data_IF_238946158487
#
_entry.id   IF_238946158487
#
_cell.length_a   1.000
_cell.length_b   1.000
_cell.length_c   1.000
_cell.angle_alpha   90.00
_cell.angle_beta   90.00
_cell.angle_gamma   90.00
#
_symmetry.space_group_name_H-M   'P 1'
#
loop_
_entity.id
_entity.type
_entity.pdbx_description
1 polymer ?
#
# COMPACT_ATOMS: atom_id res chain seq x y z
N UNK A 1 -42.54 -84.59 -4.13
CA UNK A 1 -43.87 -84.16 -4.48
C UNK A 1 -43.47 -82.66 -3.70
N UNK A 2 -43.23 -81.49 -4.77
CA UNK A 2 -43.14 -80.22 -4.27
C UNK A 2 -43.23 -79.48 -5.29
N UNK A 3 -44.22 -78.63 -5.40
CA UNK A 3 -44.44 -77.66 -6.73
C UNK A 3 -43.19 -76.34 -7.23
N UNK A 4 -43.48 -75.95 -7.96
CA UNK A 4 -42.44 -74.66 -8.20
C UNK A 4 -43.28 -73.70 -8.18
N UNK A 5 -42.65 -72.73 -7.36
CA UNK A 5 -43.11 -71.35 -7.05
C UNK A 5 -42.55 -70.20 -8.37
N UNK A 6 -43.03 -69.32 -8.50
CA UNK A 6 -42.88 -68.86 -9.91
C UNK A 6 -42.10 -67.33 -9.10
N UNK A 7 -41.07 -67.17 -10.17
CA UNK A 7 -40.11 -65.71 -10.43
C UNK A 7 -40.96 -64.95 -11.26
N UNK A 8 -41.74 -63.68 -10.45
CA UNK A 8 -42.28 -62.40 -10.84
C UNK A 8 -41.27 -61.37 -11.04
N UNK A 9 -41.03 -61.38 -11.83
CA UNK A 9 -40.09 -60.51 -12.62
C UNK A 9 -40.43 -59.06 -13.18
N UNK A 10 -40.42 -58.09 -11.80
CA UNK A 10 -40.42 -56.98 -11.36
C UNK A 10 -39.62 -56.36 -12.73
N UNK A 11 -40.73 -56.15 -13.71
CA UNK A 11 -40.10 -54.81 -14.54
C UNK A 11 -40.59 -53.28 -13.76
N UNK A 12 -39.39 -52.60 -12.99
CA UNK A 12 -39.52 -51.21 -12.90
C UNK A 12 -39.28 -50.22 -14.20
N UNK A 13 -40.64 -49.72 -14.40
CA UNK A 13 -41.10 -48.57 -15.72
C UNK A 13 -40.13 -47.59 -15.29
N UNK A 14 -39.17 -47.66 -15.49
CA UNK A 14 -38.60 -45.95 -15.09
C UNK A 14 -39.14 -45.29 -15.98
N UNK A 15 -40.42 -44.09 -15.53
CA UNK A 15 -41.00 -43.24 -16.21
C UNK A 15 -40.31 -42.40 -16.75
N UNK A 16 -41.11 -41.77 -18.45
CA UNK A 16 -40.17 -41.16 -19.27
C UNK A 16 -39.80 -39.50 -18.65
N UNK A 17 -40.48 -39.49 -17.73
CA UNK A 17 -40.36 -37.81 -17.41
C UNK A 17 -39.19 -37.91 -15.85
N UNK A 18 -39.00 -39.26 -14.91
CA UNK A 18 -37.99 -39.51 -14.39
C UNK A 18 -36.68 -39.26 -14.90
N UNK A 19 -36.57 -40.14 -16.36
CA UNK A 19 -35.32 -39.77 -17.10
C UNK A 19 -34.89 -38.48 -17.66
N UNK A 20 -36.01 -37.82 -17.78
CA UNK A 20 -35.98 -36.16 -18.48
C UNK A 20 -35.61 -35.08 -16.98
N UNK A 21 -35.86 -35.60 -15.72
CA UNK A 21 -35.88 -35.32 -14.61
C UNK A 21 -34.55 -35.33 -14.43
N UNK A 22 -33.73 -36.35 -14.48
CA UNK A 22 -32.44 -36.66 -14.16
C UNK A 22 -31.62 -36.14 -15.17
N UNK A 23 -31.53 -35.52 -16.39
CA UNK A 23 -31.12 -34.98 -17.65
C UNK A 23 -30.78 -33.68 -16.88
N UNK A 24 -31.90 -33.15 -16.78
CA UNK A 24 -32.26 -31.62 -15.85
C UNK A 24 -31.08 -31.41 -15.32
N UNK A 25 -31.09 -32.14 -13.81
CA UNK A 25 -30.40 -32.14 -12.88
C UNK A 25 -28.87 -32.60 -13.16
N UNK A 26 -28.38 -33.31 -14.26
CA UNK A 26 -26.75 -33.18 -14.79
C UNK A 26 -26.42 -32.19 -15.35
N UNK A 27 -27.61 -30.97 -16.62
CA UNK A 27 -26.80 -30.06 -16.72
C UNK A 27 -26.87 -28.63 -15.90
N UNK A 28 -26.97 -29.05 -14.63
CA UNK A 28 -26.97 -27.51 -13.71
C UNK A 28 -25.63 -27.83 -12.83
N UNK A 29 -24.73 -28.67 -13.33
CA UNK A 29 -23.49 -28.81 -12.73
C UNK A 29 -22.31 -28.31 -13.60
N UNK A 30 -22.84 -26.89 -14.00
CA UNK A 30 -21.26 -26.43 -15.35
C UNK A 30 -20.42 -25.76 -14.18
N UNK A 31 -19.31 -26.81 -14.14
CA UNK A 31 -18.16 -25.73 -13.34
C UNK A 31 -17.81 -24.28 -13.77
N UNK A 32 -17.98 -23.78 -12.69
CA UNK A 32 -17.28 -22.09 -12.96
C UNK A 32 -16.35 -22.29 -13.92
N UNK A 33 -16.60 -21.23 -15.38
CA UNK A 33 -15.17 -21.22 -16.19
C UNK A 33 -14.11 -20.63 -15.06
N UNK A 34 -12.70 -21.54 -15.58
CA UNK A 34 -11.93 -21.01 -14.95
C UNK A 34 -11.12 -19.79 -14.83
N UNK A 35 -10.78 -19.40 -13.45
CA UNK A 35 -9.95 -17.83 -13.45
C UNK A 35 -9.18 -17.15 -14.11
N UNK A 36 -9.47 -16.88 -15.16
CA UNK A 36 -8.82 -16.06 -16.15
C UNK A 36 -7.45 -15.28 -15.70
N UNK A 37 -7.60 -14.79 -14.45
CA UNK A 37 -6.71 -14.08 -13.94
C UNK A 37 -5.17 -14.59 -14.20
N UNK A 38 -3.90 -13.28 -14.33
CA UNK A 38 -2.59 -13.96 -14.71
C UNK A 38 -2.21 -12.94 -13.32
N UNK A 39 -0.94 -13.72 -13.16
CA UNK A 39 -0.28 -13.33 -11.74
C UNK A 39 1.14 -13.06 -12.28
N UNK A 40 1.56 -11.86 -12.07
CA UNK A 40 2.99 -11.40 -12.45
C UNK A 40 3.36 -10.95 -10.60
N UNK A 41 4.61 -11.49 -10.19
CA UNK A 41 5.28 -10.83 -9.37
C UNK A 41 6.72 -10.99 -9.30
N UNK A 42 7.59 -10.21 -7.80
CA UNK A 42 8.55 -10.37 -8.23
C UNK A 42 9.51 -9.47 -6.74
N UNK A 43 10.95 -9.21 -6.37
CA UNK A 43 10.97 -8.45 -5.71
C UNK A 43 11.12 -6.80 -5.89
N UNK A 44 11.44 -6.25 -5.27
CA UNK A 44 11.20 -4.66 -5.59
C UNK A 44 11.63 -4.08 -4.35
N UNK A 45 12.37 -3.02 -4.26
CA UNK A 45 12.03 -1.52 -3.11
C UNK A 45 11.95 -2.78 -1.42
N UNK A 46 12.91 -3.37 -1.35
CA UNK A 46 13.55 -4.25 -0.16
C UNK A 46 12.09 -5.12 0.22
N UNK A 47 11.05 -5.00 -0.93
CA UNK A 47 9.94 -6.14 -0.54
C UNK A 47 9.51 -7.08 -1.89
N UNK A 48 8.28 -7.13 -2.02
CA UNK A 48 7.61 -7.78 -3.07
C UNK A 48 6.63 -6.96 -3.99
N UNK A 49 6.41 -7.25 -4.88
CA UNK A 49 5.15 -6.60 -5.72
C UNK A 49 4.60 -7.87 -5.64
N UNK A 50 2.91 -7.86 -6.56
CA UNK A 50 2.07 -8.64 -7.01
C UNK A 50 1.44 -8.04 -8.10
N UNK A 51 1.20 -8.33 -9.15
CA UNK A 51 0.17 -8.05 -10.14
C UNK A 51 -0.69 -9.09 -10.49
N UNK A 52 -1.88 -8.89 -10.50
CA UNK A 52 -2.96 -9.61 -10.74
C UNK A 52 -4.18 -9.06 -12.32
N UNK A 53 -3.84 -9.47 -13.32
CA UNK A 53 -4.51 -8.94 -14.59
C UNK A 53 -5.36 -9.96 -15.14
N UNK A 54 -6.38 -9.29 -15.26
CA UNK A 54 -7.08 -10.00 -16.55
C UNK A 54 -7.52 -9.74 -18.15
N UNK A 55 -6.98 -10.11 -18.89
CA UNK A 55 -6.95 -9.88 -20.23
C UNK A 55 -8.52 -9.91 -20.86
N UNK A 56 -9.13 -8.71 -21.70
CA UNK A 56 -10.20 -9.09 -22.20
C UNK A 56 -10.28 -10.28 -23.12
N UNK A 57 -11.24 -10.58 -23.41
CA UNK A 57 -11.52 -12.24 -24.25
C UNK A 57 -10.84 -11.85 -25.51
N UNK A 58 -9.88 -13.00 -25.63
CA UNK A 58 -9.54 -12.93 -26.62
C UNK A 58 -7.83 -12.22 -27.18
N UNK A 59 -7.20 -11.22 -25.49
CA UNK A 59 -6.56 -10.69 -25.51
C UNK A 59 -5.29 -11.34 -25.06
N UNK A 60 -4.43 -11.06 -25.44
CA UNK A 60 -2.88 -11.81 -25.54
C UNK A 60 -2.19 -10.39 -24.53
N UNK A 61 -1.28 -10.92 -23.33
CA UNK A 61 -0.66 -10.52 -22.38
C UNK A 61 0.73 -10.34 -22.95
N UNK A 62 1.78 -9.16 -23.14
CA UNK A 62 2.80 -9.75 -24.15
C UNK A 62 3.63 -10.70 -23.03
N UNK A 63 4.27 -11.41 -23.78
CA UNK A 63 5.52 -11.80 -23.49
C UNK A 63 6.65 -11.16 -22.60
N UNK A 64 7.09 -10.10 -22.80
CA UNK A 64 7.84 -9.19 -22.55
C UNK A 64 7.18 -8.19 -21.14
N UNK A 65 5.94 -8.12 -21.03
CA UNK A 65 5.32 -7.51 -19.46
C UNK A 65 5.68 -7.80 -18.27
N UNK A 66 6.45 -8.85 -17.95
CA UNK A 66 7.18 -9.36 -16.74
C UNK A 66 8.89 -8.16 -16.54
N UNK A 67 9.31 -8.53 -17.39
CA UNK A 67 10.51 -7.92 -17.97
C UNK A 67 10.40 -6.10 -18.09
N UNK A 68 9.20 -5.73 -19.11
CA UNK A 68 8.99 -4.36 -18.64
C UNK A 68 8.91 -3.82 -17.52
N UNK A 69 8.20 -4.26 -16.36
CA UNK A 69 7.69 -4.42 -15.02
C UNK A 69 8.59 -4.29 -14.17
N UNK A 70 10.04 -5.10 -14.20
CA UNK A 70 10.92 -5.65 -13.44
C UNK A 70 11.99 -3.69 -13.78
N UNK A 71 11.62 -3.35 -15.66
CA UNK A 71 12.18 -2.49 -15.89
C UNK A 71 12.35 -1.15 -15.00
N UNK A 72 10.98 -1.17 -15.08
CA UNK A 72 10.17 0.27 -14.35
C UNK A 72 10.69 0.41 -12.79
N UNK A 73 10.33 -1.01 -12.24
CA UNK A 73 10.71 -0.98 -10.37
C UNK A 73 12.73 -0.77 -10.47
N UNK A 74 13.29 -1.03 -11.00
CA UNK A 74 14.29 -1.25 -11.28
C UNK A 74 14.89 1.06 -11.54
N UNK A 75 14.23 1.33 -12.11
CA UNK A 75 14.52 2.39 -12.51
C UNK A 75 14.13 3.70 -11.25
N UNK A 76 12.97 3.30 -10.84
CA UNK A 76 12.69 3.61 -9.67
C UNK A 76 13.22 3.68 -8.28
N UNK A 77 13.75 2.38 -8.39
CA UNK A 77 14.90 2.54 -7.15
C UNK A 77 16.40 3.04 -7.60
N UNK A 78 16.67 3.08 -8.56
CA UNK A 78 17.86 4.13 -8.90
C UNK A 78 17.61 5.61 -8.95
N UNK A 79 16.57 6.40 -9.24
CA UNK A 79 16.30 7.24 -8.64
C UNK A 79 16.24 7.76 -7.03
N UNK A 80 15.13 6.86 -6.23
CA UNK A 80 14.12 7.32 -5.07
C UNK A 80 15.41 6.28 -3.92
N UNK A 81 16.01 4.93 -4.16
CA UNK A 81 16.06 4.48 -3.25
C UNK A 81 17.42 5.02 -1.92
N UNK A 82 17.22 5.65 -0.94
CA UNK A 82 17.95 5.82 -0.20
C UNK A 82 18.73 4.67 0.70
N UNK A 83 18.67 3.69 0.53
CA UNK A 83 19.92 2.37 0.40
C UNK A 83 20.53 2.16 -0.71
N UNK A 84 20.58 2.56 -1.94
CA UNK A 84 21.05 2.76 -3.05
C UNK A 84 22.40 4.09 -2.96
N UNK A 85 23.49 3.46 -2.74
CA UNK A 85 24.47 5.16 -2.57
C UNK A 85 24.56 5.56 -3.72
N UNK A 86 24.21 5.24 -4.69
CA UNK A 86 24.59 5.57 -6.08
C UNK A 86 23.22 5.83 -6.69
N UNK A 87 21.78 5.82 -5.83
CA UNK A 87 20.55 5.97 -6.82
C UNK A 87 20.89 7.92 -6.52
N UNK A 88 19.85 8.46 -7.57
CA UNK A 88 20.08 10.15 -7.74
C UNK A 88 19.46 10.38 -6.36
N UNK A 89 18.76 10.24 -5.60
CA UNK A 89 18.16 10.96 -4.45
C UNK A 89 19.50 10.93 -3.64
N UNK A 90 20.32 9.03 -2.97
CA UNK A 90 21.09 9.50 -2.60
C UNK A 90 22.38 10.21 -2.57
N UNK A 91 22.63 10.67 -4.36
CA UNK A 91 23.66 11.38 -4.84
C UNK A 91 23.28 13.22 -4.30
N UNK A 92 22.02 13.07 -4.60
CA UNK A 92 21.08 14.88 -3.77
C UNK A 92 21.72 14.39 -2.52
N UNK A 93 21.66 13.60 -1.75
CA UNK A 93 21.60 13.80 -0.42
C UNK A 93 22.87 14.16 0.35
N UNK A 94 23.99 13.37 -0.44
CA UNK A 94 25.26 13.95 -0.22
C UNK A 94 26.23 14.49 -1.16
N UNK A 95 25.27 15.54 -1.55
CA UNK A 95 25.87 16.74 -2.41
C UNK A 95 25.60 17.65 -1.30
N UNK A 96 26.67 18.36 -1.08
CA UNK A 96 26.99 19.82 -0.11
C UNK A 96 26.89 21.09 -0.22
N UNK A 97 26.44 21.13 -1.90
CA UNK A 97 25.76 22.14 -2.26
C UNK A 97 24.58 22.99 -2.29
N UNK A 98 24.50 23.98 -1.86
CA UNK A 98 23.05 24.78 -1.40
C UNK A 98 22.97 25.64 -2.52
N UNK A 99 23.57 25.37 -3.83
CA UNK A 99 22.74 25.44 -5.34
C UNK A 99 21.88 24.75 -5.69
N UNK A 100 20.93 25.29 -6.76
CA UNK A 100 19.67 24.59 -7.64
C UNK A 100 20.62 23.58 -8.31
N UNK A 101 20.20 21.80 -7.93
CA UNK A 101 20.78 20.67 -8.47
C UNK A 101 19.78 20.20 -9.20
N UNK A 102 20.28 19.92 -10.03
CA UNK A 102 19.41 19.47 -11.16
C UNK A 102 18.96 18.05 -10.98
N UNK A 103 18.03 17.68 -11.11
CA UNK A 103 17.06 16.66 -11.11
C UNK A 103 16.23 15.60 -12.12
N UNK A 104 15.70 14.47 -12.29
CA UNK A 104 15.24 14.10 -13.28
C UNK A 104 13.55 13.90 -12.83
N UNK A 105 13.00 14.66 -14.03
CA UNK A 105 11.28 14.94 -13.75
C UNK A 105 10.58 14.25 -12.88
N UNK A 106 10.26 12.67 -12.88
CA UNK A 106 10.25 11.85 -11.72
C UNK A 106 10.68 11.99 -10.39
N UNK A 107 11.77 12.02 -10.02
CA UNK A 107 12.07 12.51 -8.65
C UNK A 107 11.68 13.81 -8.46
N UNK A 108 11.69 15.13 -8.83
CA UNK A 108 10.74 16.37 -8.78
C UNK A 108 9.39 16.16 -8.22
N UNK A 109 8.83 14.92 -8.95
CA UNK A 109 7.07 14.92 -9.08
C UNK A 109 6.84 14.25 -7.83
N UNK A 110 7.81 13.52 -7.18
CA UNK A 110 7.28 12.47 -5.77
C UNK A 110 8.10 13.04 -4.61
N UNK A 111 8.78 14.44 -5.02
CA UNK A 111 9.61 15.46 -3.51
C UNK A 111 8.61 15.93 -4.03
N UNK A 112 7.85 16.51 -4.80
CA UNK A 112 6.60 17.73 -5.09
C UNK A 112 5.58 17.44 -3.85
N UNK A 113 4.72 16.07 -4.44
CA UNK A 113 4.02 15.65 -3.57
C UNK A 113 4.21 15.47 -2.35
N UNK A 114 5.39 14.72 -1.97
CA UNK A 114 6.02 14.87 -0.66
C UNK A 114 5.93 16.37 0.04
N UNK A 115 6.11 17.26 -0.41
CA UNK A 115 6.21 18.71 0.51
C UNK A 115 4.99 19.22 0.42
N UNK A 116 3.97 19.01 -0.74
CA UNK A 116 2.32 19.22 -0.35
C UNK A 116 1.39 18.44 0.58
N UNK A 117 2.28 17.00 0.90
CA UNK A 117 1.83 16.12 2.34
C UNK A 117 2.19 17.17 3.46
N UNK A 118 3.39 17.38 3.44
CA UNK A 118 4.15 17.76 4.52
C UNK A 118 3.79 19.07 5.04
N UNK A 119 3.33 20.12 3.92
CA UNK A 119 2.21 21.59 3.93
C UNK A 119 0.41 20.85 4.78
N UNK A 120 0.35 20.26 4.17
CA UNK A 120 -0.88 19.33 4.60
C UNK A 120 -1.25 18.93 6.29
N UNK A 121 -0.26 18.03 6.23
CA UNK A 121 0.17 17.73 7.92
C UNK A 121 0.71 19.21 8.68
N UNK A 122 0.99 19.90 8.36
CA UNK A 122 1.33 20.81 8.89
C UNK A 122 2.93 20.20 9.57
N UNK A 123 3.47 19.38 8.99
CA UNK A 123 4.73 19.01 9.39
C UNK A 123 4.25 17.68 10.22
N UNK A 124 3.39 16.92 9.96
CA UNK A 124 3.39 15.79 10.64
C UNK A 124 4.14 14.58 10.25
N UNK A 125 3.90 14.98 8.54
CA UNK A 125 4.64 14.04 7.60
C UNK A 125 6.19 14.94 7.16
N UNK A 126 6.97 14.86 7.51
CA UNK A 126 7.96 15.75 6.68
C UNK A 126 9.06 14.63 5.92
N UNK A 127 9.38 14.69 4.42
CA UNK A 127 10.11 13.94 3.61
C UNK A 127 11.80 14.59 4.00
N UNK A 128 12.02 15.48 4.77
CA UNK A 128 13.55 15.57 5.39
C UNK A 128 13.63 14.89 6.78
N UNK A 129 12.63 13.71 7.09
CA UNK A 129 12.91 13.14 8.45
C UNK A 129 14.02 12.30 8.94
N UNK A 130 14.45 12.13 7.60
CA UNK A 130 15.56 10.99 7.42
C UNK A 130 16.46 10.84 8.47
N UNK A 131 16.65 12.21 9.07
CA UNK A 131 17.96 11.98 9.95
C UNK A 131 17.71 11.42 11.38
N UNK A 132 16.15 11.68 11.14
CA UNK A 132 15.67 11.08 12.75
C UNK A 132 15.54 9.50 12.47
N UNK A 133 15.03 9.12 11.49
CA UNK A 133 14.85 7.25 10.74
C UNK A 133 15.94 6.78 10.71
N UNK A 134 17.14 7.57 10.72
CA UNK A 134 18.11 6.93 10.53
C UNK A 134 18.77 6.87 11.78
N UNK A 135 18.60 7.79 13.10
CA UNK A 135 19.23 7.42 14.16
C UNK A 135 18.30 6.58 15.09
N UNK A 136 17.07 6.37 15.18
CA UNK A 136 16.24 5.67 15.48
C UNK A 136 16.58 4.08 14.98
N UNK A 137 17.43 3.92 13.99
CA UNK A 137 17.65 2.25 13.00
C UNK A 137 16.76 1.97 12.25
N UNK A 138 16.04 2.75 11.32
CA UNK A 138 15.03 2.04 10.56
C UNK A 138 15.20 2.37 9.26
N UNK A 139 16.45 3.34 8.79
CA UNK A 139 17.10 3.62 7.94
C UNK A 139 18.36 3.07 7.09
N UNK A 140 18.60 3.25 6.40
CA UNK A 140 19.69 2.31 5.37
C UNK A 140 21.11 2.09 6.14
N UNK A 141 21.29 2.29 7.52
CA UNK A 141 22.26 2.21 8.83
C UNK A 141 22.21 0.99 9.10
N UNK A 142 23.03 0.02 9.41
CA UNK A 142 22.64 -1.28 10.30
C UNK A 142 22.29 -0.50 11.67
N UNK A 143 20.62 -1.50 11.64
CA UNK A 143 19.87 -1.67 12.54
C UNK A 143 20.92 -1.52 14.36
N UNK A 144 20.40 -0.32 14.70
CA UNK A 144 20.86 -0.32 15.92
C UNK A 144 19.15 -0.12 17.05
N UNK A 145 19.17 -1.40 17.52
CA UNK A 145 17.61 -1.89 18.41
C UNK A 145 17.77 -0.70 19.65
N UNK A 146 18.05 0.35 19.83
CA UNK A 146 18.50 0.65 20.71
C UNK A 146 18.00 2.67 20.89
N UNK A 147 17.24 3.08 21.87
CA UNK A 147 16.77 4.02 21.82
C UNK A 147 18.03 5.30 22.36
N UNK A 148 18.10 6.28 21.28
CA UNK A 148 18.82 7.31 21.45
C UNK A 148 18.74 8.07 22.42
N UNK A 149 19.89 9.11 22.81
CA UNK A 149 20.08 10.10 24.03
C UNK A 149 18.98 11.33 22.98
N UNK A 150 18.79 12.06 24.58
CA UNK A 150 17.99 13.06 24.17
C UNK A 150 18.82 14.13 23.18
N UNK A 151 19.79 14.58 23.50
CA UNK A 151 20.99 15.04 23.07
C UNK A 151 21.06 14.85 21.53
N UNK A 152 21.35 13.38 20.96
CA UNK A 152 21.32 12.74 19.84
C UNK A 152 19.90 13.13 18.67
N UNK A 153 18.84 13.07 19.60
CA UNK A 153 17.27 13.61 18.74
C UNK A 153 17.11 15.16 18.73
N UNK A 154 17.77 15.63 19.41
CA UNK A 154 17.93 17.16 19.12
C UNK A 154 18.48 17.44 18.44
N UNK A 155 19.78 16.69 17.99
CA UNK A 155 20.76 17.25 16.91
C UNK A 155 20.38 16.69 15.56
N UNK A 156 19.58 15.20 15.31
CA UNK A 156 18.81 15.32 14.25
C UNK A 156 17.72 15.69 14.01
N UNK A 157 17.11 16.10 14.83
CA UNK A 157 15.85 17.38 15.07
C UNK A 157 15.75 18.23 14.32
N UNK A 158 17.03 19.30 14.49
CA UNK A 158 17.70 20.56 13.71
C UNK A 158 18.16 20.41 12.51
N UNK A 159 18.38 19.15 12.19
CA UNK A 159 18.31 18.68 10.46
C UNK A 159 17.02 18.36 9.50
N UNK A 160 15.84 18.58 10.33
CA UNK A 160 14.47 18.05 10.04
C UNK A 160 13.85 19.46 9.74
N UNK A 161 13.04 19.66 8.33
CA UNK A 161 12.20 20.88 8.13
C UNK A 161 12.00 21.23 6.74
N UNK A 162 10.77 20.47 5.91
CA UNK A 162 10.61 20.37 4.49
C UNK A 162 10.36 21.62 4.14
N UNK A 163 10.26 22.98 4.58
CA UNK A 163 10.53 24.30 4.12
C UNK A 163 11.88 24.47 3.73
N UNK A 164 12.73 23.32 3.98
CA UNK A 164 14.24 24.39 3.63
C UNK A 164 14.13 23.27 2.38
N UNK A 165 13.53 22.61 1.47
CA UNK A 165 13.75 22.38 0.91
C UNK A 165 12.73 22.64 -0.15
N UNK A 166 13.63 23.34 -1.38
CA UNK A 166 12.70 23.87 -2.56
C UNK A 166 13.10 23.01 -4.27
N UNK A 167 11.90 23.49 -4.76
CA UNK A 167 11.77 22.51 -6.00
C UNK A 167 11.62 23.84 -6.85
N UNK A 168 11.50 23.16 -8.54
CA UNK A 168 11.48 24.19 -9.61
C UNK A 168 11.39 22.99 -10.57
N UNK A 169 10.47 23.92 -11.49
CA UNK A 169 9.98 22.49 -12.57
C UNK A 169 10.79 22.76 -13.96
N UNK A 170 11.46 23.82 -13.96
CA UNK A 170 11.69 24.23 -15.54
C UNK A 170 13.41 24.86 -15.64
N UNK A 171 14.06 24.45 -16.09
CA UNK A 171 14.58 22.81 -15.78
C UNK A 171 14.31 22.23 -14.47
N UNK A 172 13.60 21.09 -14.14
CA UNK A 172 14.04 19.98 -13.10
C UNK A 172 15.08 20.46 -12.09
N UNK A 173 15.25 20.63 -10.64
CA UNK A 173 15.71 21.54 -9.95
C UNK A 173 15.57 20.99 -8.24
N UNK A 174 15.97 20.82 -7.26
CA UNK A 174 15.94 21.03 -6.38
C UNK A 174 17.62 21.71 -5.69
N UNK A 175 16.76 22.71 -4.64
CA UNK A 175 17.69 23.58 -3.73
C UNK A 175 17.53 23.30 -2.32
N UNK A 176 18.37 22.86 -1.17
CA UNK A 176 18.97 22.63 0.13
C UNK A 176 19.29 23.97 0.61
N UNK A 177 18.54 24.18 1.88
CA UNK A 177 18.81 25.72 2.56
C UNK A 177 20.16 25.33 3.42
N UNK A 178 20.41 24.25 3.69
CA UNK A 178 21.49 23.73 4.39
C UNK A 178 22.30 22.19 3.68
N UNK A 179 23.39 22.21 3.64
CA UNK A 179 23.92 21.02 3.00
C UNK A 179 23.93 19.60 3.40
N UNK A 180 24.00 19.40 4.65
CA UNK A 180 23.29 18.22 5.47
C UNK A 180 22.06 17.92 5.30
N UNK A 181 20.88 18.72 4.55
CA UNK A 181 19.39 18.66 4.28
C UNK A 181 19.31 17.37 4.16
N UNK A 182 18.62 16.18 4.54
CA UNK A 182 18.44 14.77 4.08
C UNK A 182 16.90 14.46 3.71
N UNK A 183 16.96 14.08 2.17
CA UNK A 183 15.48 13.92 2.02
C UNK A 183 14.82 12.04 1.88
N UNK A 184 14.19 11.38 2.06
CA UNK A 184 13.61 10.32 2.47
C UNK A 184 12.21 10.07 1.50
N UNK A 185 11.96 9.43 0.47
CA UNK A 185 10.95 9.03 -0.44
C UNK A 185 9.67 7.68 0.20
N UNK A 186 10.64 7.08 1.03
CA UNK A 186 9.98 5.91 1.38
C UNK A 186 8.69 5.69 1.74
N UNK A 187 7.91 7.19 1.92
CA UNK A 187 6.66 7.12 2.03
C UNK A 187 5.63 7.46 1.02
N UNK A 188 6.48 7.33 -0.57
CA UNK A 188 5.69 7.85 -1.42
C UNK A 188 6.32 6.68 -2.52
N UNK A 189 7.57 6.31 -2.53
CA UNK A 189 8.02 5.46 -3.89
C UNK A 189 7.44 4.22 -3.85
N UNK A 190 6.45 3.87 -3.04
CA UNK A 190 5.82 2.11 -3.35
C UNK A 190 5.03 2.78 -3.97
N UNK A 191 4.01 3.84 -3.22
CA UNK A 191 2.82 4.14 -3.98
C UNK A 191 2.99 4.55 -5.24
N UNK A 192 4.22 5.40 -5.72
CA UNK A 192 4.82 5.87 -6.86
C UNK A 192 4.28 5.09 -7.75
N UNK A 193 5.43 3.54 -7.10
CA UNK A 193 5.71 2.50 -7.88
C UNK A 193 4.49 1.62 -8.60
N UNK A 194 3.57 1.56 -7.81
CA UNK A 194 2.25 1.22 -8.10
C UNK A 194 1.61 1.96 -9.01
N UNK A 195 1.36 2.85 -9.21
CA UNK A 195 0.85 4.13 -9.92
C UNK A 195 1.74 3.89 -11.24
N UNK A 196 3.14 3.52 -11.71
CA UNK A 196 3.90 3.60 -12.87
C UNK A 196 3.68 1.80 -13.79
N UNK A 197 3.67 1.38 -12.83
CA UNK A 197 3.12 -0.08 -12.78
C UNK A 197 1.50 0.07 -13.54
N UNK A 198 0.34 0.71 -13.39
CA UNK A 198 -0.79 0.88 -13.76
C UNK A 198 -0.79 1.28 -14.91
N UNK A 199 0.44 2.62 -15.26
CA UNK A 199 0.49 3.26 -16.44
C UNK A 199 1.08 2.09 -17.36
N UNK A 200 1.96 1.70 -17.07
CA UNK A 200 2.54 0.21 -17.97
C UNK A 200 1.69 -0.52 -18.61
N UNK A 201 0.77 -0.38 -17.75
CA UNK A 201 -0.30 -1.87 -17.92
C UNK A 201 -1.76 -0.98 -18.93
N UNK A 202 -1.79 -0.21 -18.97
CA UNK A 202 -2.53 0.41 -19.22
C UNK A 202 -2.45 1.07 -20.82
N UNK A 203 -0.94 1.58 -21.28
CA UNK A 203 -0.68 1.79 -22.41
C UNK A 203 0.01 -0.09 -23.16
N UNK A 204 -0.28 -0.87 -22.27
CA UNK A 204 -0.47 -2.46 -23.03
C UNK A 204 -1.86 -2.73 -23.25
N UNK A 205 -2.66 -2.01 -22.97
CA UNK A 205 -4.03 -2.01 -23.26
C UNK A 205 -4.70 -3.10 -22.22
N UNK A 206 -4.14 -3.26 -21.32
CA UNK A 206 -4.79 -4.16 -19.72
C UNK A 206 -5.15 -3.09 -19.30
N UNK A 207 -6.64 -3.37 -19.36
CA UNK A 207 -7.92 -2.64 -18.33
C UNK A 207 -8.55 -2.86 -17.24
N UNK A 208 -7.95 -3.97 -16.71
CA UNK A 208 -8.73 -5.01 -15.42
C UNK A 208 -7.36 -5.20 -14.77
N UNK A 209 -6.91 -4.69 -13.83
CA UNK A 209 -5.91 -5.16 -12.94
C UNK A 209 -5.66 -4.79 -11.18
N UNK A 210 -5.09 -5.19 -10.90
CA UNK A 210 -4.53 -4.98 -8.86
C UNK A 210 -2.94 -5.05 -9.32
N UNK A 211 -2.65 -3.63 -8.70
CA UNK A 211 -1.25 -3.97 -8.62
C UNK A 211 -1.06 -3.67 -6.75
N UNK A 212 -0.08 -3.95 -6.17
CA UNK A 212 -0.06 -4.02 -5.08
C UNK A 212 2.09 -3.96 -5.00
N UNK A 213 2.70 -3.01 -4.30
CA UNK A 213 3.61 -2.93 -3.88
C UNK A 213 3.72 -3.14 -2.26
N UNK A 214 4.36 -4.37 -1.20
CA UNK A 214 3.89 -4.37 0.15
C UNK A 214 2.81 -4.16 0.22
N UNK A 215 2.11 -2.66 0.83
CA UNK A 215 0.92 -2.86 1.09
C UNK A 215 -0.25 -1.55 0.33
N UNK A 216 0.44 -1.11 -0.57
CA UNK A 216 0.07 -0.10 -1.95
C UNK A 216 -0.34 -0.46 -2.75
N UNK A 217 -1.97 0.11 -3.23
CA UNK A 217 -2.21 -1.01 -4.35
C UNK A 217 -2.75 0.15 -4.87
N UNK A 218 -2.85 -0.21 -5.99
CA UNK A 218 -3.69 0.46 -7.32
C UNK A 218 -4.37 -0.20 -8.21
N UNK A 219 -5.90 -0.13 -8.05
CA UNK A 219 -7.21 -1.03 -8.89
C UNK A 219 -7.30 -0.18 -10.10
N UNK A 220 -7.92 -1.12 -11.30
CA UNK A 220 -8.78 -0.99 -12.20
C UNK A 220 -9.78 -2.00 -12.68
N UNK A 221 -10.92 -1.63 -12.91
CA UNK A 221 -11.98 -2.57 -13.91
C UNK A 221 -12.37 -3.56 -12.62
N UNK A 222 -12.56 -4.85 -13.09
CA UNK A 222 -12.73 -5.81 -12.24
C UNK A 222 -12.31 -7.18 -12.34
N UNK A 223 -12.11 -8.12 -11.46
CA UNK A 223 -11.66 -9.25 -11.27
C UNK A 223 -11.70 -10.14 -11.83
N UNK A 224 -11.25 -11.71 -11.82
CA UNK A 224 -11.47 -12.22 -13.06
C UNK A 224 -12.97 -13.15 -12.51
N UNK A 225 -13.56 -13.16 -11.82
CA UNK A 225 -15.35 -13.03 -11.91
C UNK A 225 -16.30 -12.46 -12.07
N UNK A 226 -15.54 -10.85 -12.89
CA UNK A 226 -16.55 -9.99 -13.13
C UNK A 226 -16.59 -9.07 -12.33
N UNK A 227 -16.21 -8.99 -10.78
CA UNK A 227 -16.74 -8.31 -9.70
C UNK A 227 -15.52 -6.90 -9.54
N UNK A 228 -15.90 -5.62 -9.15
CA UNK A 228 -14.78 -4.86 -8.37
C UNK A 228 -13.97 -5.57 -7.58
N UNK A 229 -12.57 -5.27 -7.18
CA UNK A 229 -12.04 -5.69 -6.66
C UNK A 229 -12.21 -5.31 -5.11
N UNK A 230 -11.63 -6.62 -4.30
CA UNK A 230 -11.98 -5.89 -2.90
C UNK A 230 -10.83 -6.29 -2.49
N UNK A 231 -10.33 -5.87 -1.36
CA UNK A 231 -9.08 -5.80 -0.85
C UNK A 231 -9.46 -6.01 0.88
N UNK A 232 -8.69 -6.61 1.69
CA UNK A 232 -8.87 -6.70 3.02
C UNK A 232 -7.98 -5.70 3.60
N UNK A 233 -8.68 -4.73 4.56
CA UNK A 233 -7.82 -3.81 6.05
C UNK A 233 -7.50 -5.30 6.72
N UNK A 234 -6.45 -5.00 7.06
CA UNK A 234 -5.59 -6.32 7.84
C UNK A 234 -5.86 -5.72 9.27
N UNK A 235 -6.51 -6.54 10.36
CA UNK A 235 -6.35 -6.35 11.61
C UNK A 235 -5.08 -6.36 12.19
N UNK A 236 -4.75 -5.53 12.69
CA UNK A 236 -3.10 -5.01 13.39
C UNK A 236 -2.72 -5.90 14.68
N UNK A 237 -2.69 -7.26 14.51
CA UNK A 237 -2.36 -8.30 15.31
C UNK A 237 -1.09 -8.65 15.41
N UNK A 238 -0.16 -8.35 15.40
CA UNK A 238 1.87 -8.72 15.25
C UNK A 238 1.54 -10.25 15.20
N UNK A 239 1.88 -10.50 14.14
CA UNK A 239 2.08 -12.09 13.43
C UNK A 239 1.21 -13.05 12.87
N UNK A 240 0.42 -12.19 12.98
CA UNK A 240 -1.27 -12.50 12.20
C UNK A 240 -1.35 -12.10 10.93
N UNK A 241 -2.48 -12.57 10.28
CA UNK A 241 -2.91 -12.25 8.94
C UNK A 241 -4.69 -12.36 9.52
N UNK A 242 -5.08 -11.33 10.16
CA UNK A 242 -6.87 -11.59 9.98
C UNK A 242 -7.49 -10.47 8.99
N UNK A 243 -8.38 -10.20 8.90
CA UNK A 243 -9.26 -9.40 8.01
C UNK A 243 -9.72 -8.88 9.09
N UNK A 244 -10.06 -7.51 9.27
CA UNK A 244 -10.65 -6.35 9.46
C UNK A 244 -11.89 -6.16 9.20
N UNK A 245 -11.43 -5.66 7.94
CA UNK A 245 -12.35 -5.05 6.99
C UNK A 245 -12.32 -5.27 5.79
N UNK A 246 -13.74 -5.72 4.54
CA UNK A 246 -13.48 -5.46 3.41
C UNK A 246 -14.09 -4.28 2.91
N UNK A 247 -13.12 -4.00 1.91
CA UNK A 247 -13.62 -2.46 1.07
C UNK A 247 -13.73 -2.86 -0.09
N UNK A 248 -14.52 -2.39 -1.17
CA UNK A 248 -14.31 -2.56 -3.03
C UNK A 248 -14.05 -0.91 -2.96
N UNK A 249 -12.55 -1.49 -3.65
CA UNK A 249 -11.81 0.35 -4.15
C UNK A 249 -12.42 0.27 -5.50
N UNK A 250 -13.26 -0.24 -6.24
CA UNK A 250 -13.19 0.53 -7.98
C UNK A 250 -12.34 0.66 -8.28
N UNK A 251 -11.47 1.79 -9.01
CA UNK A 251 -10.65 2.18 -10.05
C UNK A 251 -9.74 2.69 -9.38
N UNK A 252 -10.09 3.21 -7.44
CA UNK A 252 -8.83 4.00 -7.12
C UNK A 252 -7.64 3.25 -6.35
N UNK A 253 -6.57 3.54 -5.75
CA UNK A 253 -5.47 3.30 -4.71
C UNK A 253 -6.22 3.41 -3.33
N UNK A 254 -5.14 2.11 -2.92
CA UNK A 254 -5.28 1.89 -1.35
C UNK A 254 -4.16 2.09 -0.81
N UNK A 255 -3.72 3.03 0.35
CA UNK A 255 -2.13 2.24 1.47
C UNK A 255 -2.92 2.54 2.70
N UNK A 256 -2.00 1.71 3.21
CA UNK A 256 -2.30 1.67 4.83
C UNK A 256 -0.80 1.57 5.52
N UNK A 257 -1.04 2.89 6.25
CA UNK A 257 0.26 2.84 7.41
C UNK A 257 -0.12 2.28 8.44
N UNK A 258 0.84 1.55 9.70
CA UNK A 258 0.91 1.07 10.83
C UNK A 258 2.37 0.95 11.11
N UNK A 259 2.09 0.74 12.83
CA UNK A 259 3.27 0.42 13.61
C UNK A 259 3.44 -0.97 13.86
N UNK A 260 2.81 -2.10 13.28
CA UNK A 260 2.74 -3.36 14.36
C UNK A 260 3.41 -4.27 13.40
N UNK A 261 4.23 -4.10 12.26
CA UNK A 261 5.32 -5.13 11.13
C UNK A 261 6.65 -4.60 11.58
N UNK A 262 6.67 -3.35 11.62
CA UNK A 262 8.44 -2.81 11.41
C UNK A 262 8.49 -1.69 13.09
N UNK A 263 9.31 -2.14 14.61
CA UNK A 263 9.44 -1.71 15.66
C UNK A 263 10.52 -3.02 16.17
N UNK A 264 11.06 -2.30 16.79
CA UNK A 264 12.01 -2.78 18.44
C UNK A 264 11.09 -3.08 19.56
N UNK A 265 11.44 -3.40 20.08
CA UNK A 265 11.21 -3.52 21.79
C UNK A 265 12.62 -3.32 22.49
N UNK A 266 12.13 -2.27 23.71
CA UNK A 266 13.51 -1.88 24.78
C UNK A 266 13.10 -2.20 26.04
N UNK A 267 13.24 -2.53 27.08
CA UNK A 267 12.70 -2.23 28.98
C UNK A 267 11.15 -2.25 28.49
N UNK A 268 10.35 -3.07 27.46
CA UNK A 268 9.28 -3.45 27.82
C UNK A 268 8.06 -2.55 26.97
N UNK A 269 8.75 -1.26 26.58
CA UNK A 269 8.91 -0.45 25.66
C UNK A 269 8.86 -0.68 23.78
N UNK A 270 7.77 -0.82 23.38
CA UNK A 270 8.10 -0.04 21.69
C UNK A 270 7.99 0.79 21.26
N UNK A 271 9.05 0.51 20.31
CA UNK A 271 9.38 1.94 19.34
C UNK A 271 9.48 1.22 17.58
N UNK A 272 8.32 2.39 17.09
CA UNK A 272 8.01 1.90 15.69
C UNK A 272 8.46 2.41 14.67
N UNK A 273 8.63 2.62 13.31
CA UNK A 273 9.82 3.07 12.29
C UNK A 273 8.80 4.20 11.84
N UNK A 274 7.76 4.89 12.28
CA UNK A 274 7.34 6.13 11.69
C UNK A 274 7.31 7.39 13.26
N UNK A 275 8.49 7.95 12.80
CA UNK A 275 8.52 9.42 13.77
C UNK A 275 8.12 10.51 13.34
N UNK A 276 7.65 10.97 14.50
CA UNK A 276 7.22 12.02 14.80
C UNK A 276 8.42 13.53 14.12
N UNK A 277 8.07 14.58 13.46
CA UNK A 277 9.25 15.24 13.08
C UNK A 277 9.52 16.26 14.32
N UNK A 278 8.18 17.00 14.87
CA UNK A 278 7.98 17.49 15.91
C UNK A 278 8.48 17.15 16.95
N UNK A 279 8.56 16.08 17.59
CA UNK A 279 9.22 15.28 19.10
C UNK A 279 10.58 14.74 18.78
N UNK A 280 11.01 14.25 17.43
CA UNK A 280 12.24 13.31 16.83
C UNK A 280 11.87 11.56 17.36
N UNK A 281 10.64 11.35 17.98
CA UNK A 281 10.43 10.18 18.64
C UNK A 281 9.17 9.32 18.25
N UNK A 282 9.61 7.86 17.95
CA UNK A 282 8.27 7.38 17.65
C UNK A 282 6.99 7.61 18.50
N UNK A 283 6.31 7.41 17.12
CA UNK A 283 4.72 7.99 17.97
C UNK A 283 4.11 6.85 18.77
N UNK A 284 2.73 7.60 19.80
CA UNK A 284 2.86 6.42 20.50
C UNK A 284 1.47 5.47 20.25
N UNK A 285 1.51 4.82 21.16
CA UNK A 285 1.15 3.12 20.46
C UNK A 285 -0.72 3.87 20.80
N UNK A 286 -1.53 4.50 20.13
CA UNK A 286 -2.52 4.96 20.29
C UNK A 286 -3.59 4.63 19.00
N UNK A 287 -2.82 4.55 18.25
CA UNK A 287 -3.59 4.13 16.56
C UNK A 287 -2.07 2.97 16.33
N UNK A 288 -3.34 2.20 15.88
CA UNK A 288 -2.90 0.71 15.12
C UNK A 288 -2.59 0.90 13.65
N UNK A 289 -3.62 1.54 12.89
CA UNK A 289 -3.18 1.70 11.26
C UNK A 289 -3.95 2.79 10.95
N UNK A 290 -3.82 3.54 9.57
CA UNK A 290 -4.60 4.13 8.99
C UNK A 290 -4.79 3.67 7.54
N UNK A 291 -5.73 3.47 7.00
CA UNK A 291 -5.88 3.20 5.77
C UNK A 291 -6.73 4.35 4.51
N UNK A 292 -6.19 4.54 3.72
CA UNK A 292 -6.29 5.76 2.74
C UNK A 292 -6.80 5.21 0.93
N UNK A 293 -7.96 6.07 0.87
CA UNK A 293 -8.58 5.63 -0.45
C UNK A 293 -8.35 6.81 -1.34
N UNK A 294 -7.31 6.87 -2.46
CA UNK A 294 -7.28 8.10 -3.34
C UNK A 294 -7.24 7.01 -4.71
N UNK A 295 -6.97 8.60 -5.62
CA UNK A 295 -6.79 8.33 -7.13
C UNK A 295 -5.65 7.69 -7.47
N UNK A 296 -4.53 8.19 -6.70
CA UNK A 296 -3.13 8.10 -6.57
C UNK A 296 -2.60 7.17 -5.77
N UNK A 297 -2.22 6.07 -6.16
CA UNK A 297 -1.40 5.36 -4.97
C UNK A 297 -0.48 6.29 -4.18
N UNK A 298 0.70 6.93 -4.97
CA UNK A 298 1.51 7.96 -4.53
C UNK A 298 0.52 8.55 -2.95
N UNK A 299 -0.37 9.53 -3.20
CA UNK A 299 -1.19 10.35 -2.54
C UNK A 299 -1.28 9.31 -2.05
N UNK A 300 -1.98 8.48 -1.82
CA UNK A 300 -2.89 6.87 -0.63
C UNK A 300 -1.57 7.13 0.34
N UNK A 301 -0.53 6.59 0.02
CA UNK A 301 0.94 6.18 0.84
C UNK A 301 1.49 6.96 1.58
N UNK A 302 1.67 8.63 0.88
CA UNK A 302 2.07 9.85 1.38
C UNK A 302 1.01 9.96 3.01
N UNK A 303 -0.38 10.03 2.26
CA UNK A 303 -1.56 10.77 2.98
C UNK A 303 -1.74 10.14 4.37
N UNK A 304 -1.74 8.35 4.12
CA UNK A 304 -1.71 7.50 5.16
C UNK A 304 -0.74 7.36 6.37
N UNK A 305 0.35 8.00 5.81
CA UNK A 305 1.61 8.35 6.38
C UNK A 305 1.76 9.56 7.43
N UNK A 306 1.30 10.19 6.87
CA UNK A 306 0.50 11.60 7.20
C UNK A 306 -0.28 11.92 8.25
N UNK A 307 -1.60 11.21 8.01
CA UNK A 307 -2.46 10.98 8.86
C UNK A 307 -2.26 10.13 10.22
N UNK A 308 -1.01 9.31 10.15
CA UNK A 308 -0.91 8.44 11.17
C UNK A 308 0.17 8.85 11.76
N UNK A 309 1.35 9.57 11.31
CA UNK A 309 1.94 10.69 12.18
C UNK A 309 1.52 11.42 12.81
N UNK A 310 0.24 12.31 12.77
CA UNK A 310 -0.44 13.14 13.38
C UNK A 310 -1.16 12.87 14.62
N UNK A 311 -1.23 11.65 14.43
CA UNK A 311 -1.95 10.59 15.31
C UNK A 311 -3.52 10.77 15.44
N UNK A 312 -4.07 10.30 16.14
CA UNK A 312 -5.34 9.86 16.35
C UNK A 312 -6.77 10.76 16.29
N UNK A 313 -6.20 12.24 16.93
CA UNK A 313 -7.27 12.70 16.81
C UNK A 313 -6.77 14.15 15.74
N UNK A 314 -5.71 15.04 16.15
CA UNK A 314 -5.60 15.30 14.50
C UNK A 314 -5.41 15.09 13.28
N UNK A 315 -5.13 13.50 13.44
CA UNK A 315 -5.04 12.81 11.64
C UNK A 315 -6.47 13.02 11.32
N UNK A 316 -7.29 12.61 12.34
CA UNK A 316 -8.86 12.19 11.87
C UNK A 316 -9.00 13.58 11.72
N UNK A 317 -8.83 15.02 12.46
CA UNK A 317 -9.28 16.07 12.09
C UNK A 317 -8.78 16.26 10.68
N UNK A 318 -7.99 16.23 10.52
CA UNK A 318 -7.24 16.87 9.13
C UNK A 318 -8.03 15.84 7.95
N UNK A 319 -7.98 14.34 7.79
CA UNK A 319 -8.84 13.94 7.18
C UNK A 319 -9.90 14.29 7.27
N UNK A 320 -10.89 14.89 8.28
CA UNK A 320 -11.96 15.43 7.81
C UNK A 320 -12.21 17.01 7.26
N UNK A 321 -11.10 17.28 7.39
CA UNK A 321 -11.46 18.77 7.09
C UNK A 321 -10.83 19.04 5.50
N UNK A 322 -10.05 18.09 4.98
CA UNK A 322 -9.53 17.57 3.59
C UNK A 322 -10.22 17.33 2.97
N UNK A 323 -11.51 16.34 3.66
CA UNK A 323 -12.33 15.60 2.43
C UNK A 323 -11.68 14.11 1.81
N UNK A 324 -10.66 13.78 2.96
CA UNK A 324 -9.59 12.62 2.82
C UNK A 324 -10.76 11.21 3.18
N UNK A 325 -10.64 10.39 2.19
CA UNK A 325 -11.03 9.01 2.28
C UNK A 325 -10.54 8.11 3.24
N UNK A 326 -10.65 8.39 4.71
CA UNK A 326 -9.63 7.92 5.52
C UNK A 326 -10.46 6.91 6.55
N UNK A 327 -9.90 5.42 6.97
CA UNK A 327 -10.11 4.66 8.19
C UNK A 327 -9.05 4.38 9.25
N UNK A 328 -9.48 4.57 10.38
CA UNK A 328 -8.35 4.28 11.30
C UNK A 328 -8.84 3.12 12.05
N UNK A 329 -7.89 1.91 12.65
CA UNK A 329 -8.26 1.68 13.89
C UNK A 329 -7.43 1.76 14.94
N UNK A 330 -7.86 2.49 15.98
CA UNK A 330 -7.70 2.88 17.61
C UNK A 330 -7.06 1.71 18.04
N UNK A 331 -6.26 2.06 19.17
CA UNK A 331 -5.79 0.94 20.35
C UNK A 331 -6.31 1.52 21.88
N UNK A 332 -7.70 0.64 22.17
CA UNK A 332 -8.34 1.08 23.27
C UNK A 332 -7.53 1.09 24.50
N UNK A 333 -7.81 1.85 25.57
CA UNK A 333 -7.29 1.25 26.63
C UNK A 333 -7.37 -0.36 27.24
N UNK A 334 -7.88 -0.97 27.21
CA UNK A 334 -7.92 -2.30 27.27
C UNK A 334 -7.53 -3.32 25.99
N UNK A 335 -6.63 -2.42 25.42
CA UNK A 335 -6.14 -3.07 24.18
C UNK A 335 -6.99 -3.26 22.68
N UNK A 336 -8.40 -3.09 23.23
CA UNK A 336 -8.85 -3.49 22.23
C UNK A 336 -9.31 -2.70 20.71
N UNK A 337 -9.68 -3.18 19.49
CA UNK A 337 -9.52 -2.27 18.62
C UNK A 337 -11.00 -1.60 18.42
N UNK A 338 -10.56 -0.27 17.83
CA UNK A 338 -11.91 0.56 17.83
C UNK A 338 -11.89 1.30 16.09
N UNK A 339 -12.95 1.25 14.91
CA UNK A 339 -12.52 1.58 14.05
C UNK A 339 -13.53 2.85 13.88
N UNK A 340 -12.89 4.32 13.30
CA UNK A 340 -13.10 5.55 13.21
C UNK A 340 -13.19 5.87 11.69
N UNK A 341 -13.82 6.11 11.10
CA UNK A 341 -14.01 6.62 9.67
C UNK A 341 -13.97 8.17 8.98
N UNK A 342 -13.98 8.33 8.09
CA UNK A 342 -14.05 9.41 7.53
C UNK A 342 -15.95 8.97 6.50
N UNK A 343 -16.71 10.21 6.40
CA UNK A 343 -18.11 10.11 5.82
C UNK A 343 -17.34 9.31 3.89
N UNK A 344 -16.17 10.25 3.43
CA UNK A 344 -15.96 9.99 2.24
C UNK A 344 -15.58 8.48 2.35
N UNK A 345 -14.82 7.48 3.00
CA UNK A 345 -14.62 5.96 2.76
C UNK A 345 -15.91 5.31 3.13
N UNK A 346 -16.64 5.61 3.92
CA UNK A 346 -17.89 4.82 4.05
C UNK A 346 -18.81 4.25 2.58
N UNK A 347 -18.37 5.03 1.23
CA UNK A 347 -18.80 4.10 0.02
C UNK A 347 -18.02 3.28 -0.33
N UNK A 348 -16.81 2.79 0.53
CA UNK A 348 -15.60 1.56 -0.10
C UNK A 348 -16.08 0.58 0.78
N UNK A 349 -16.75 0.36 2.14
CA UNK A 349 -17.11 0.06 3.08
C UNK A 349 -18.30 -1.66 2.10
N UNK A 350 -17.56 -2.61 2.23
CA UNK A 350 -18.81 -4.15 2.12
C UNK A 350 -19.46 -4.14 3.72
N UNK A 351 -20.55 -4.15 3.25
CA UNK A 351 -21.65 -4.66 4.38
C UNK A 351 -21.15 -6.08 4.98
N UNK A 352 -21.09 -6.30 5.77
CA UNK A 352 -20.82 -7.54 6.69
C UNK A 352 -21.95 -8.30 6.50
N UNK A 353 -21.68 -9.38 6.44
CA UNK A 353 -22.97 -10.31 6.37
C UNK A 353 -22.88 -10.67 7.68
N UNK A 354 -24.57 -10.85 8.26
CA UNK A 354 -24.59 -11.03 10.08
C UNK A 354 -24.11 -12.36 10.31
#
# INVERSE_FOLDING_TARGET
MFPLTALMTLRRFVSPLSLLLIVLLLSACESPPPDPTVRLAGATMGTSYEIKLVPAPGQTVPADLKQRVDAVLARINQQMSTYDPNSELSRFNQNPSTDWIAVSPELLQVVAEGLRTSELSNGAFDITVGPLVNLWGFGPEPRRDQVPSDEAIAQARDRVGYWRLQTRDQPPALKKERADLYVDLSALAKGYGADQLAALLDASGIQNYLVAIAGDIRARGRNGRGQPWTIAIEKPVPGQRAVERLIRVGDHSVSTAGDYRNFFEQNGQRYAHIINPHTGRPIPQTLASVTVVSDQSMVADAIDTALFAAGPELGFQLASEHHLAAFFILIGPDGSFQERYTPEFEPYLVAQQP
#
